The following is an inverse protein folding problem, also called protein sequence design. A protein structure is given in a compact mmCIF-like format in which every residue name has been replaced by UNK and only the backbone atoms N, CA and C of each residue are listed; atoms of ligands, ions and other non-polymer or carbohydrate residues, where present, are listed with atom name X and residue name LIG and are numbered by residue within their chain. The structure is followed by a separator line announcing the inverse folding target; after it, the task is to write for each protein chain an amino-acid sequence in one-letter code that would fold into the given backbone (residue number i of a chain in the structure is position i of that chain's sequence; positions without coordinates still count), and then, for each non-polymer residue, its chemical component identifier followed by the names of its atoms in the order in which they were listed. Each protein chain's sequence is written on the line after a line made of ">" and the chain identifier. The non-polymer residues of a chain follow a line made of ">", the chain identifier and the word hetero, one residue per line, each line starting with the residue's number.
data_IF_155041012426
#
_entry.id   IF_155041012426
#
_cell.length_a   1.000
_cell.length_b   1.000
_cell.length_c   1.000
_cell.angle_alpha   90.00
_cell.angle_beta   90.00
_cell.angle_gamma   90.00
#
_symmetry.space_group_name_H-M   'P 1'
#
loop_
_entity.id
_entity.type
_entity.pdbx_description
1 polymer ?
#
# COMPACT_ATOMS: atom_id res chain seq x y z
N UNK A 1 38.03 1.93 4.61
CA UNK A 1 37.20 2.28 5.30
C UNK A 1 35.76 2.07 3.91
N UNK A 2 34.77 1.27 4.05
CA UNK A 2 33.53 1.29 3.31
C UNK A 2 33.54 0.97 2.06
N UNK A 3 33.80 -0.18 1.42
CA UNK A 3 32.97 -1.26 -0.03
C UNK A 3 31.84 -0.62 0.09
N UNK A 4 31.27 -0.09 -1.00
CA UNK A 4 29.68 -0.06 -1.23
C UNK A 4 30.00 -1.34 -2.28
N UNK A 5 29.77 -2.25 -1.70
CA UNK A 5 29.16 -3.42 -2.77
C UNK A 5 27.79 -3.46 -3.09
N UNK A 6 27.70 -3.43 -4.48
CA UNK A 6 26.63 -4.09 -5.06
C UNK A 6 25.24 -4.50 -4.90
N UNK A 7 24.41 -3.59 -5.03
CA UNK A 7 23.07 -4.65 -4.99
C UNK A 7 22.22 -4.47 -6.03
N UNK A 8 22.70 -5.36 -7.08
CA UNK A 8 22.16 -5.71 -8.72
C UNK A 8 21.28 -7.13 -8.15
N UNK A 9 20.17 -7.37 -7.92
CA UNK A 9 19.63 -8.43 -8.00
C UNK A 9 18.36 -8.88 -8.78
N UNK A 10 18.45 -8.67 -10.05
CA UNK A 10 17.72 -9.93 -11.10
C UNK A 10 16.96 -10.78 -10.35
N UNK A 11 15.28 -10.55 -10.15
CA UNK A 11 14.85 -12.05 -10.67
C UNK A 11 13.36 -12.21 -11.40
N UNK A 12 12.90 -12.92 -12.13
CA UNK A 12 12.02 -13.03 -13.25
C UNK A 12 10.64 -13.71 -12.63
N UNK A 13 9.97 -13.32 -12.23
CA UNK A 13 8.99 -14.74 -11.74
C UNK A 13 7.10 -14.39 -12.74
N UNK A 14 6.69 -15.17 -13.95
CA UNK A 14 5.81 -15.28 -14.72
C UNK A 14 4.87 -15.68 -13.66
N UNK A 15 3.60 -15.37 -13.15
CA UNK A 15 2.67 -15.95 -12.80
C UNK A 15 1.14 -15.10 -12.82
N UNK A 16 0.37 -15.65 -13.96
CA UNK A 16 -1.45 -15.86 -13.62
C UNK A 16 -2.44 -14.67 -13.01
N UNK A 17 -2.87 -13.91 -13.97
CA UNK A 17 -4.41 -13.87 -13.74
C UNK A 17 -4.86 -13.82 -13.00
N UNK A 18 -5.80 -13.27 -12.30
CA UNK A 18 -7.22 -13.26 -11.36
C UNK A 18 -7.68 -12.31 -11.56
N UNK A 19 -8.85 -12.42 -12.36
CA UNK A 19 -10.26 -11.70 -11.95
C UNK A 19 -10.57 -10.03 -11.19
N UNK A 20 -10.81 -9.50 -11.83
CA UNK A 20 -11.84 -8.03 -11.70
C UNK A 20 -12.66 -8.33 -10.85
N UNK A 21 -12.93 -7.87 -10.00
CA UNK A 21 -14.13 -8.13 -9.04
C UNK A 21 -13.96 -6.43 -8.61
N UNK A 22 -14.65 -5.91 -9.26
CA UNK A 22 -15.27 -4.18 -9.66
C UNK A 22 -16.54 -4.57 -8.37
N UNK A 23 -16.82 -4.61 -7.11
CA UNK A 23 -17.91 -4.39 -6.32
C UNK A 23 -18.11 -2.88 -5.96
N UNK A 24 -19.41 -2.22 -6.75
CA UNK A 24 -20.39 -1.31 -5.93
C UNK A 24 -19.88 -1.46 -4.97
N UNK A 25 -20.12 0.12 -4.80
CA UNK A 25 -20.99 0.88 -3.56
C UNK A 25 -21.98 0.84 -3.31
N UNK A 26 -22.19 0.28 -1.91
CA UNK A 26 -23.33 0.23 -0.99
C UNK A 26 -22.87 0.50 0.52
N UNK A 27 -23.55 1.81 0.91
CA UNK A 27 -23.19 2.39 1.68
C UNK A 27 -23.63 0.83 2.87
N UNK A 28 -22.76 0.66 3.84
CA UNK A 28 -23.41 0.11 5.03
C UNK A 28 -22.16 0.46 5.85
N UNK A 29 -22.24 0.58 7.48
CA UNK A 29 -21.06 0.85 8.34
C UNK A 29 -20.46 -0.36 8.25
N UNK A 30 -19.49 0.67 7.38
CA UNK A 30 -18.14 -0.73 7.19
C UNK A 30 -16.80 -0.47 8.53
N UNK A 31 -16.58 -2.13 8.97
CA UNK A 31 -16.18 -1.75 10.18
C UNK A 31 -15.10 -0.71 9.98
N UNK A 32 -14.01 -1.04 11.42
CA UNK A 32 -12.53 -0.36 11.23
C UNK A 32 -11.78 -0.88 10.38
N UNK A 33 -12.15 -2.75 10.73
CA UNK A 33 -11.41 -4.06 10.16
C UNK A 33 -11.40 -4.15 8.80
N UNK A 34 -12.56 -3.72 8.41
CA UNK A 34 -12.90 -4.01 6.91
C UNK A 34 -12.19 -2.82 6.28
N UNK A 35 -12.50 -1.56 6.79
CA UNK A 35 -11.81 0.05 6.37
C UNK A 35 -10.32 -0.21 5.89
N UNK A 36 -9.84 -0.84 6.59
CA UNK A 36 -8.12 -1.46 6.98
C UNK A 36 -7.92 -1.89 5.96
N UNK A 37 -8.41 -3.22 5.79
CA UNK A 37 -8.19 -3.82 4.70
C UNK A 37 -8.53 -3.74 3.26
N UNK A 38 -9.08 -2.63 3.01
CA UNK A 38 -9.30 -1.76 1.67
C UNK A 38 -8.66 -0.98 1.66
N UNK A 39 -8.32 -0.18 2.98
CA UNK A 39 -6.83 0.95 2.34
C UNK A 39 -5.73 -0.22 2.33
N UNK A 40 -5.16 -0.96 2.43
CA UNK A 40 -3.90 -1.59 2.21
C UNK A 40 -4.16 -2.23 0.98
N UNK A 41 -5.20 -2.86 0.17
CA UNK A 41 -5.21 -3.33 -0.59
C UNK A 41 -5.24 -2.05 -1.96
N UNK A 42 -5.43 -0.85 -1.63
CA UNK A 42 -5.12 0.24 -2.47
C UNK A 42 -3.62 0.61 -2.39
N UNK A 43 -3.19 0.43 -1.05
CA UNK A 43 -1.34 0.65 -1.05
C UNK A 43 -0.79 -0.59 -1.86
N UNK A 44 -1.21 -1.69 -2.29
CA UNK A 44 -0.70 -3.15 -2.79
C UNK A 44 -0.81 -2.69 -4.17
N UNK A 45 -2.16 -2.11 -4.68
CA UNK A 45 -2.08 -2.11 -6.00
C UNK A 45 -1.42 -0.53 -6.61
N UNK A 46 -1.33 -0.35 -5.72
CA UNK A 46 -0.67 1.09 -5.85
C UNK A 46 0.95 1.09 -6.32
N UNK A 47 1.10 0.22 -5.52
CA UNK A 47 3.19 0.02 -5.12
C UNK A 47 3.26 -1.11 -6.39
N UNK A 48 2.63 -2.08 -6.35
CA UNK A 48 2.54 -3.49 -7.65
C UNK A 48 1.91 -3.58 -8.98
N UNK A 49 1.04 -2.40 -9.04
CA UNK A 49 0.73 -2.05 -10.50
C UNK A 49 0.52 -0.95 -11.19
N UNK A 50 1.27 0.19 -9.97
CA UNK A 50 1.19 1.33 -10.62
C UNK A 50 2.65 2.15 -10.41
N UNK A 51 3.38 0.89 -9.96
CA UNK A 51 5.11 1.31 -9.59
C UNK A 51 5.42 2.18 -8.82
N UNK A 52 4.41 2.78 -7.90
CA UNK A 52 4.74 3.54 -7.02
C UNK A 52 5.60 3.31 -5.88
N UNK A 53 6.73 3.73 -5.33
CA UNK A 53 7.54 3.56 -4.19
C UNK A 53 6.47 3.49 -3.23
N UNK A 54 6.94 3.18 -2.10
CA UNK A 54 6.42 3.55 -0.41
C UNK A 54 7.09 4.92 -0.25
N UNK A 55 7.89 5.17 -0.60
CA UNK A 55 8.65 6.71 -0.65
C UNK A 55 7.59 7.76 -0.97
N UNK A 56 7.14 7.92 -1.93
CA UNK A 56 6.24 8.58 -3.18
C UNK A 56 4.97 8.51 -2.60
N UNK A 57 4.15 7.49 -2.29
CA UNK A 57 3.13 7.13 -1.69
C UNK A 57 3.14 7.25 0.01
N UNK A 58 4.14 7.67 0.29
CA UNK A 58 3.73 8.33 2.02
C UNK A 58 4.26 9.58 1.37
N UNK A 59 5.10 10.08 0.41
CA UNK A 59 4.74 11.64 0.24
C UNK A 59 3.19 12.29 0.42
N UNK A 60 2.72 11.53 -0.85
CA UNK A 60 1.84 12.17 -1.51
C UNK A 60 0.26 11.88 -0.21
N UNK A 61 0.36 10.73 0.59
CA UNK A 61 -0.82 10.57 1.49
C UNK A 61 -0.38 11.30 3.04
N UNK A 62 0.88 12.41 3.01
CA UNK A 62 1.25 12.98 4.01
C UNK A 62 2.00 12.31 5.54
N UNK A 63 2.65 11.08 5.05
CA UNK A 63 2.90 10.40 6.65
C UNK A 63 4.56 9.70 6.46
N UNK A 64 5.34 9.65 7.19
CA UNK A 64 6.42 9.27 7.04
C UNK A 64 6.65 7.73 6.45
N UNK A 65 7.75 7.50 5.37
CA UNK A 65 7.74 5.80 4.80
C UNK A 65 7.80 5.20 5.94
N UNK A 66 8.55 5.21 6.87
CA UNK A 66 8.55 3.79 8.25
C UNK A 66 7.23 3.60 8.82
N UNK A 67 5.93 4.64 9.26
CA UNK A 67 4.81 4.36 9.22
C UNK A 67 4.01 4.03 8.41
N UNK A 68 4.26 4.21 6.70
CA UNK A 68 3.14 3.21 5.93
C UNK A 68 4.05 2.15 5.78
N UNK A 69 5.64 1.79 5.88
CA UNK A 69 5.76 0.31 5.84
C UNK A 69 5.33 -0.45 7.04
N UNK A 70 5.21 -0.27 8.08
CA UNK A 70 4.75 -0.59 9.04
C UNK A 70 3.14 -1.03 8.84
N UNK A 71 2.57 -0.37 8.57
CA UNK A 71 1.02 -0.69 8.18
C UNK A 71 1.03 -1.21 7.01
N UNK A 72 1.68 -1.09 5.87
CA UNK A 72 1.73 -2.39 5.25
C UNK A 72 1.84 -3.48 5.60
N UNK A 73 2.85 -3.98 6.38
CA UNK A 73 3.32 -5.06 7.04
C UNK A 73 2.51 -5.51 8.07
N UNK A 74 1.36 -4.92 8.25
CA UNK A 74 0.80 -5.44 9.41
C UNK A 74 0.89 -5.01 10.74
N UNK A 75 2.34 -4.62 11.16
CA UNK A 75 3.01 -4.08 12.41
C UNK A 75 2.18 -2.86 13.35
N UNK A 76 1.30 -1.71 12.60
CA UNK A 76 0.18 -1.27 13.04
C UNK A 76 -0.88 -1.25 12.34
N UNK A 77 -2.18 -0.80 13.02
CA UNK A 77 -3.22 -1.34 12.63
C UNK A 77 -3.95 -0.14 12.39
N UNK A 78 -3.78 1.44 12.86
CA UNK A 78 -4.32 2.37 11.79
C UNK A 78 -3.24 3.03 11.16
N UNK A 79 -3.85 3.85 10.35
CA UNK A 79 -3.37 5.05 9.79
C UNK A 79 -4.44 6.31 10.26
N UNK A 80 -3.55 7.37 10.07
CA UNK A 80 -4.65 9.06 10.62
C UNK A 80 -5.27 9.48 9.39
N UNK A 81 -6.52 10.08 9.84
CA UNK A 81 -7.70 10.11 9.15
C UNK A 81 -7.42 10.65 7.49
N UNK A 82 -6.78 11.88 7.84
CA UNK A 82 -6.16 12.47 6.59
C UNK A 82 -5.17 11.50 5.50
N UNK A 83 -4.24 10.70 5.99
CA UNK A 83 -4.10 9.60 5.31
C UNK A 83 -4.79 8.42 4.10
N UNK A 84 -6.24 8.03 5.27
CA UNK A 84 -6.95 7.24 4.58
C UNK A 84 -7.82 8.07 3.97
N UNK A 85 -8.26 9.54 4.08
CA UNK A 85 -9.02 10.46 3.30
C UNK A 85 -8.15 10.52 1.74
N UNK A 86 -7.06 10.67 1.75
CA UNK A 86 -6.16 11.35 1.05
C UNK A 86 -5.90 10.03 0.02
N UNK A 87 -6.09 8.60 0.50
CA UNK A 87 -6.17 7.08 -0.18
C UNK A 87 -7.44 7.06 -0.94
N UNK A 88 -8.52 7.56 -0.43
CA UNK A 88 -9.90 7.37 -0.98
C UNK A 88 -10.39 7.87 -1.88
N UNK A 89 -9.18 9.36 -1.85
CA UNK A 89 -9.66 10.57 -3.77
C UNK A 89 -9.09 9.40 -4.85
#
# INVERSE_FOLDING_TARGET
>A
MNSMENLTKKKNTNVIQAEKAVVKKKSKPISVDESECIIREKIVFLHTKKNITMRELSEEIGISQPTLSRFYNQKTKLLSGVAKEKLNR
#
